data_IF_349485179855
#
_entry.id   IF_349485179855
#
_cell.length_a   1.000
_cell.length_b   1.000
_cell.length_c   1.000
_cell.angle_alpha   90.00
_cell.angle_beta   90.00
_cell.angle_gamma   90.00
#
_symmetry.space_group_name_H-M   'P 1'
#
loop_
_entity.id
_entity.type
_entity.pdbx_description
1 polymer ?
#
# COMPACT_ATOMS: atom_id res chain seq x y z
N UNK A 1 19.43 1.00 -1.96
CA UNK A 1 18.72 -0.21 -3.13
C UNK A 1 19.65 -1.18 -3.22
N UNK A 2 19.02 -2.65 -2.95
CA UNK A 2 19.99 -3.61 -3.20
C UNK A 2 20.57 -3.82 -5.10
N UNK A 3 19.94 -3.66 -5.81
CA UNK A 3 19.97 -3.57 -7.46
C UNK A 3 21.05 -1.70 -7.74
N UNK A 4 21.54 -1.07 -6.89
CA UNK A 4 21.89 -0.13 -6.91
C UNK A 4 23.07 -0.29 -6.49
N UNK A 5 23.61 -1.62 -5.67
CA UNK A 5 24.86 -1.64 -5.04
C UNK A 5 25.62 -2.26 -6.01
N UNK A 6 26.64 -2.21 -6.27
CA UNK A 6 27.91 -2.81 -7.08
C UNK A 6 28.35 -3.96 -6.20
N UNK A 7 27.50 -5.04 -6.67
CA UNK A 7 27.60 -6.63 -6.24
C UNK A 7 28.50 -7.16 -7.61
N UNK A 8 29.16 -8.42 -7.39
CA UNK A 8 29.69 -9.31 -7.84
C UNK A 8 30.08 -8.94 -9.74
N UNK A 9 30.94 -8.43 -9.91
CA UNK A 9 31.60 -7.95 -10.62
C UNK A 9 31.47 -8.22 -12.43
N UNK A 10 31.20 -9.86 -12.26
CA UNK A 10 31.15 -10.77 -14.08
C UNK A 10 30.06 -9.59 -14.71
N UNK A 11 30.97 -9.19 -16.03
CA UNK A 11 29.93 -8.33 -16.99
C UNK A 11 28.64 -8.94 -16.98
N UNK A 12 28.47 -10.08 -17.70
CA UNK A 12 27.06 -10.80 -17.05
C UNK A 12 26.08 -10.04 -16.53
N UNK A 13 26.80 -10.89 -14.78
CA UNK A 13 25.57 -10.44 -14.20
C UNK A 13 25.12 -8.48 -13.33
N UNK A 14 26.53 -7.76 -13.78
CA UNK A 14 26.00 -6.13 -13.99
C UNK A 14 24.59 -6.17 -15.72
N UNK A 15 25.08 -6.68 -16.16
CA UNK A 15 24.22 -6.72 -17.27
C UNK A 15 22.62 -6.75 -17.09
N UNK A 16 22.35 -8.06 -16.54
CA UNK A 16 21.13 -8.79 -15.96
C UNK A 16 20.83 -7.83 -14.61
N UNK A 17 21.64 -7.72 -13.66
CA UNK A 17 20.93 -6.19 -12.51
C UNK A 17 20.55 -5.30 -13.37
N UNK A 18 21.20 -4.57 -14.06
CA UNK A 18 20.66 -3.35 -15.10
C UNK A 18 19.79 -3.32 -15.72
N UNK A 19 19.48 -4.48 -16.56
CA UNK A 19 18.50 -5.16 -17.08
C UNK A 19 17.04 -4.90 -16.06
N UNK A 20 17.42 -5.58 -15.07
CA UNK A 20 16.26 -6.19 -13.73
C UNK A 20 15.79 -4.61 -13.43
N UNK A 21 17.14 -4.03 -13.05
CA UNK A 21 16.35 -2.61 -12.49
C UNK A 21 15.68 -1.41 -13.32
N UNK A 22 16.10 -1.41 -14.44
CA UNK A 22 15.53 -0.52 -15.85
C UNK A 22 13.90 -1.45 -15.63
N UNK A 23 13.72 -2.18 -15.95
CA UNK A 23 12.61 -3.02 -16.07
C UNK A 23 11.71 -2.57 -14.67
N UNK A 24 12.22 -2.98 -13.71
CA UNK A 24 11.11 -2.39 -12.41
C UNK A 24 11.17 -1.02 -12.21
N UNK A 25 12.48 0.06 -12.87
CA UNK A 25 11.85 1.64 -12.26
C UNK A 25 10.68 1.45 -13.65
N UNK A 26 10.59 0.69 -14.80
CA UNK A 26 9.72 1.10 -16.19
C UNK A 26 8.29 0.88 -15.38
N UNK A 27 8.31 -0.50 -14.95
CA UNK A 27 6.54 -1.03 -14.52
C UNK A 27 6.13 -0.24 -13.32
N UNK A 28 7.61 0.37 -12.27
CA UNK A 28 6.52 1.04 -11.11
C UNK A 28 6.77 2.42 -10.92
N UNK A 29 7.37 3.20 -12.17
CA UNK A 29 7.51 4.67 -12.33
C UNK A 29 5.93 5.38 -11.40
N UNK A 30 4.95 4.87 -11.16
CA UNK A 30 4.04 5.97 -11.07
C UNK A 30 3.37 5.08 -9.76
N UNK A 31 3.85 3.83 -8.87
CA UNK A 31 3.69 3.44 -7.54
C UNK A 31 3.54 4.28 -6.73
N UNK A 32 4.21 5.43 -6.67
CA UNK A 32 4.58 6.06 -5.61
C UNK A 32 2.88 7.23 -5.73
N UNK A 33 2.47 7.19 -7.06
CA UNK A 33 1.09 7.81 -7.35
C UNK A 33 0.15 7.63 -7.06
N UNK A 34 -0.17 6.17 -6.51
CA UNK A 34 -1.44 5.34 -6.17
C UNK A 34 -1.46 5.62 -4.60
N UNK A 35 -2.82 6.11 -4.00
CA UNK A 35 -3.08 6.21 -2.83
C UNK A 35 -2.66 4.91 -1.96
N UNK A 36 -3.61 4.19 -2.42
CA UNK A 36 -3.72 2.62 -1.53
C UNK A 36 -2.20 1.79 -1.45
N UNK A 37 -1.90 2.11 -2.63
CA UNK A 37 -0.39 1.33 -2.65
C UNK A 37 0.62 2.25 -1.27
N UNK A 38 0.49 3.39 -1.25
CA UNK A 38 1.04 4.13 -0.84
C UNK A 38 0.61 4.05 0.73
N UNK A 39 -0.47 3.95 1.08
CA UNK A 39 -0.45 4.55 2.48
C UNK A 39 -0.83 2.80 3.22
N UNK A 40 -0.88 1.57 2.22
CA UNK A 40 -0.45 0.42 2.43
C UNK A 40 1.05 0.15 2.89
N UNK A 41 1.76 0.77 2.15
CA UNK A 41 3.01 0.59 2.28
C UNK A 41 3.67 0.91 3.91
N UNK A 42 2.74 2.93 4.02
CA UNK A 42 3.10 3.40 5.15
C UNK A 42 3.13 2.59 6.44
N UNK A 43 1.59 1.76 6.34
CA UNK A 43 1.18 1.42 7.45
C UNK A 43 1.62 0.01 7.64
N UNK A 44 2.55 -0.48 7.09
CA UNK A 44 3.33 -2.14 7.14
C UNK A 44 4.13 -1.34 7.89
N UNK A 45 4.12 -1.94 9.34
CA UNK A 45 5.49 -1.97 10.03
C UNK A 45 6.65 -2.45 9.51
N UNK A 46 7.00 -3.00 8.48
CA UNK A 46 7.98 -3.54 8.16
C UNK A 46 8.90 -2.70 7.12
N UNK A 47 8.14 -1.14 6.83
CA UNK A 47 8.51 -0.47 5.63
C UNK A 47 9.05 0.59 6.33
N UNK A 48 9.14 0.99 7.41
CA UNK A 48 9.29 2.37 8.44
C UNK A 48 10.21 3.29 8.12
N UNK A 49 11.28 2.88 7.91
CA UNK A 49 12.39 3.81 7.41
C UNK A 49 12.79 3.27 5.69
N UNK A 50 12.14 2.87 4.83
CA UNK A 50 12.63 2.79 3.56
C UNK A 50 11.45 2.68 2.65
N UNK A 51 10.13 2.95 3.34
CA UNK A 51 9.20 3.34 2.12
C UNK A 51 9.25 3.91 0.74
N UNK A 52 9.52 4.80 0.77
CA UNK A 52 9.45 5.77 -0.43
C UNK A 52 10.60 6.34 -1.16
N UNK A 53 11.04 6.32 -1.96
CA UNK A 53 11.80 6.86 -3.18
C UNK A 53 12.16 8.53 -2.47
N UNK A 54 11.11 9.56 -1.88
CA UNK A 54 11.64 10.51 -1.90
C UNK A 54 10.55 11.13 -0.34
N UNK A 55 11.58 12.32 0.82
CA UNK A 55 10.48 12.63 1.25
C UNK A 55 9.14 13.51 1.17
N UNK A 56 9.16 13.74 -0.07
CA UNK A 56 8.50 14.50 -0.62
C UNK A 56 6.81 13.56 -0.98
N UNK A 57 7.31 12.33 -1.40
CA UNK A 57 6.18 10.90 -0.91
C UNK A 57 5.79 10.68 0.13
N UNK A 58 6.52 10.78 1.17
CA UNK A 58 6.14 10.45 3.07
C UNK A 58 5.16 11.43 2.89
N UNK A 59 5.31 12.73 2.55
CA UNK A 59 4.67 13.85 3.38
C UNK A 59 3.24 13.93 2.41
N UNK A 60 3.15 13.59 1.39
CA UNK A 60 2.26 13.09 0.57
C UNK A 60 0.98 12.23 0.66
N UNK A 61 1.86 11.11 1.37
CA UNK A 61 1.70 9.69 2.09
C UNK A 61 0.69 10.28 3.65
N UNK A 62 0.99 11.06 4.26
CA UNK A 62 0.77 11.59 5.94
C UNK A 62 -0.28 12.60 5.17
N UNK A 63 -0.54 13.05 4.55
CA UNK A 63 -1.88 14.52 3.97
C UNK A 63 -3.09 12.82 3.74
N UNK A 64 -2.71 12.37 2.81
CA UNK A 64 -3.39 11.40 1.76
C UNK A 64 -4.33 10.77 3.23
N UNK A 65 -3.45 9.99 4.61
CA UNK A 65 -3.89 9.22 5.81
C UNK A 65 -4.54 10.10 6.47
N UNK A 66 -4.70 11.71 6.61
CA UNK A 66 -5.58 12.57 7.66
C UNK A 66 -6.78 12.42 6.33
N UNK A 67 -6.95 12.59 5.37
CA UNK A 67 -7.86 13.02 4.46
C UNK A 67 -8.64 11.45 4.77
N UNK A 68 -7.98 10.33 4.23
CA UNK A 68 -8.81 9.23 4.75
C UNK A 68 -9.42 9.18 5.82
N UNK A 69 -8.66 9.13 7.28
CA UNK A 69 -9.37 9.55 8.50
C UNK A 69 -10.56 10.23 8.61
N UNK A 70 -10.48 11.70 8.10
CA UNK A 70 -11.43 12.36 7.81
C UNK A 70 -12.58 11.92 7.12
N UNK A 71 -12.60 11.13 6.04
CA UNK A 71 -13.74 10.78 5.50
C UNK A 71 -14.34 9.26 6.27
N UNK A 72 -13.39 8.48 6.49
CA UNK A 72 -14.17 7.88 7.89
C UNK A 72 -14.81 8.54 8.83
N UNK A 73 -14.72 9.67 9.67
CA UNK A 73 -14.98 10.26 10.70
C UNK A 73 -16.73 10.60 10.30
N UNK A 74 -17.75 10.09 9.02
CA UNK A 74 -18.73 10.24 8.84
C UNK A 74 -18.79 8.91 9.43
N UNK A 75 -20.50 8.71 10.12
CA UNK A 75 -20.70 7.19 10.51
C UNK A 75 -21.83 7.23 8.85
N UNK A 76 -21.23 6.56 8.08
CA UNK A 76 -22.45 6.36 7.61
C UNK A 76 -23.42 4.93 8.08
N UNK A 77 -24.57 5.14 8.00
CA UNK A 77 -25.71 4.67 8.17
C UNK A 77 -25.96 3.61 7.66
N UNK A 78 -24.60 2.57 7.24
CA UNK A 78 -25.27 1.61 6.12
C UNK A 78 -24.86 0.06 6.90
N UNK A 79 -24.31 0.23 8.29
CA UNK A 79 -23.81 -1.53 9.03
C UNK A 79 -25.16 -1.82 10.03
N UNK A 80 -26.26 -0.78 10.20
CA UNK A 80 -27.37 -1.59 10.45
C UNK A 80 -28.27 -1.95 9.59
N UNK A 81 -28.36 -3.02 9.03
CA UNK A 81 -28.97 -3.66 7.97
C UNK A 81 -28.60 -4.81 7.76
N UNK A 82 -28.05 -6.05 8.29
CA UNK A 82 -27.80 -7.10 7.79
C UNK A 82 -27.42 -8.29 9.16
N UNK A 83 -27.93 -7.57 10.68
CA UNK A 83 -27.85 -8.42 11.28
C UNK A 83 -29.17 -8.91 12.18
N UNK A 84 -30.35 -8.14 11.74
CA UNK A 84 -31.32 -8.32 12.15
C UNK A 84 -32.65 -9.44 12.14
N UNK A 85 -32.44 -10.60 11.40
CA UNK A 85 -33.31 -11.51 11.02
C UNK A 85 -32.81 -13.04 10.60
N UNK A 86 -33.17 -13.44 11.69
CA UNK A 86 -33.42 -15.43 12.01
C UNK A 86 -33.37 -15.22 12.96
N UNK A 87 -34.48 -16.11 13.57
CA UNK A 87 -34.89 -16.63 14.46
C UNK A 87 -35.74 -16.04 15.98
N UNK A 88 -36.70 -16.64 15.18
CA UNK A 88 -38.41 -16.59 16.57
C UNK A 88 -39.09 -17.03 15.41
N UNK A 89 -39.26 -18.19 15.56
CA UNK A 89 -40.51 -18.75 15.40
C UNK A 89 -40.32 -19.96 16.03
N UNK A 90 -40.32 -20.59 16.40
CA UNK A 90 -40.77 -22.20 17.15
C UNK A 90 -41.94 -22.20 18.14
N UNK A 91 -43.10 -22.43 17.88
CA UNK A 91 -44.15 -22.74 18.80
C UNK A 91 -45.26 -23.44 18.65
N UNK A 92 -45.45 -24.44 19.23
CA UNK A 92 -46.62 -25.58 19.55
C UNK A 92 -46.84 -26.42 18.09
N UNK A 93 -46.72 -27.66 18.11
CA UNK A 93 -47.69 -28.68 18.08
C UNK A 93 -47.48 -29.95 19.38
#
# INVERSE_FOLDING_TARGET
MLLKDQGPTTRGIQTMRQEMLDSLNRRFAKVEDVPCVVLATLLDPRYKHHAFTSDHTLTKAKEWLIEEMQDMGEPSETEVQMSGQTEAQETEV
#
